data_IF_637685752623
#
_entry.id   IF_637685752623
#
_cell.length_a   1.000
_cell.length_b   1.000
_cell.length_c   1.000
_cell.angle_alpha   90.00
_cell.angle_beta   90.00
_cell.angle_gamma   90.00
#
_symmetry.space_group_name_H-M   'P 1'
#
loop_
_entity.id
_entity.type
_entity.pdbx_description
1 polymer ?
#
# COMPACT_ATOMS: atom_id res chain seq x y z
N UNK A 1 55.30 10.22 -53.97
CA UNK A 1 55.69 11.62 -53.71
C UNK A 1 54.13 12.47 -53.99
N UNK A 2 53.77 12.49 -52.23
CA UNK A 2 52.81 13.40 -51.85
C UNK A 2 53.41 14.84 -50.86
N UNK A 3 52.86 16.04 -51.43
CA UNK A 3 53.26 17.07 -50.72
C UNK A 3 52.75 17.20 -49.19
N UNK A 4 53.05 17.58 -48.06
CA UNK A 4 53.16 17.74 -46.69
C UNK A 4 52.15 19.44 -46.69
N UNK A 5 50.60 19.32 -45.95
CA UNK A 5 50.41 20.82 -45.38
C UNK A 5 50.71 21.30 -44.26
N UNK A 6 51.00 22.47 -43.87
CA UNK A 6 51.68 23.04 -42.89
C UNK A 6 50.60 23.10 -42.11
N UNK A 7 50.63 23.36 -41.03
CA UNK A 7 50.02 22.83 -39.42
C UNK A 7 49.99 24.62 -39.00
N UNK A 8 48.82 25.26 -39.08
CA UNK A 8 48.87 26.74 -38.46
C UNK A 8 47.93 26.59 -37.29
N UNK A 9 48.88 26.71 -35.86
CA UNK A 9 48.56 27.16 -34.78
C UNK A 9 48.66 28.25 -34.36
N UNK A 10 47.66 28.57 -34.54
CA UNK A 10 47.42 29.84 -33.29
C UNK A 10 47.12 30.29 -32.07
N UNK A 11 47.99 30.97 -31.55
CA UNK A 11 48.77 31.32 -29.94
C UNK A 11 47.89 31.94 -28.92
N UNK A 12 47.26 31.06 -27.87
CA UNK A 12 46.81 31.97 -27.57
C UNK A 12 46.85 33.64 -26.79
N UNK A 13 47.83 33.83 -27.44
CA UNK A 13 48.35 35.26 -26.82
C UNK A 13 47.57 36.53 -27.76
N UNK A 14 47.31 35.72 -28.85
CA UNK A 14 46.20 36.69 -29.84
C UNK A 14 45.35 36.88 -29.48
N UNK A 15 44.14 36.29 -28.81
CA UNK A 15 42.95 36.60 -28.06
C UNK A 15 42.61 37.63 -26.80
N UNK A 16 43.95 37.57 -26.28
CA UNK A 16 43.72 39.08 -25.24
C UNK A 16 44.17 40.29 -25.31
N UNK A 17 44.74 40.73 -26.71
CA UNK A 17 44.67 42.11 -27.00
C UNK A 17 43.54 42.89 -28.34
N UNK A 18 42.45 42.81 -27.63
CA UNK A 18 41.40 43.31 -28.60
C UNK A 18 39.92 43.37 -27.63
N UNK A 19 40.46 43.56 -25.93
CA UNK A 19 39.16 43.86 -25.52
C UNK A 19 39.47 45.28 -24.19
N UNK A 20 39.66 46.12 -24.56
CA UNK A 20 40.11 47.61 -23.55
C UNK A 20 40.35 48.92 -24.91
N UNK A 21 39.11 49.28 -25.07
CA UNK A 21 38.22 50.99 -24.82
C UNK A 21 37.05 50.79 -25.35
N UNK A 22 36.18 51.57 -24.28
CA UNK A 22 35.28 52.86 -24.76
C UNK A 22 33.88 52.22 -24.26
N UNK A 23 33.00 52.37 -23.00
CA UNK A 23 31.87 53.06 -22.82
C UNK A 23 31.80 53.10 -21.06
N UNK A 24 31.93 54.15 -20.70
CA UNK A 24 31.51 53.98 -18.94
C UNK A 24 30.11 55.03 -19.71
N UNK A 25 28.97 53.54 -19.17
CA UNK A 25 27.34 54.27 -18.86
C UNK A 25 27.33 53.68 -18.02
N UNK A 26 26.72 54.51 -16.69
CA UNK A 26 25.98 54.26 -15.56
C UNK A 26 24.62 53.53 -15.64
N UNK A 27 24.58 52.31 -15.51
CA UNK A 27 23.41 51.83 -15.23
C UNK A 27 23.75 51.34 -13.88
N UNK A 28 22.79 52.00 -13.23
CA UNK A 28 22.54 51.34 -11.56
C UNK A 28 21.74 50.40 -11.80
N UNK A 29 21.90 49.12 -11.84
CA UNK A 29 21.31 47.52 -11.89
C UNK A 29 20.89 47.60 -10.44
N UNK A 30 19.47 48.50 -10.09
CA UNK A 30 18.94 47.50 -8.89
C UNK A 30 18.79 46.20 -8.87
N UNK A 31 19.94 45.59 -8.10
CA UNK A 31 20.12 44.42 -7.55
C UNK A 31 18.52 43.88 -6.38
N UNK A 32 17.53 44.63 -6.59
CA UNK A 32 16.68 43.61 -6.14
C UNK A 32 17.21 42.41 -5.81
N UNK A 33 17.27 41.61 -4.17
CA UNK A 33 17.10 40.60 -3.94
C UNK A 33 15.80 39.74 -4.56
N UNK A 34 16.40 38.96 -5.57
CA UNK A 34 15.30 37.85 -6.04
C UNK A 34 14.83 37.01 -5.01
N UNK A 35 14.01 38.01 -4.13
CA UNK A 35 13.03 36.70 -3.08
C UNK A 35 12.97 35.56 -3.45
N UNK A 36 13.40 34.45 -3.06
CA UNK A 36 13.71 33.38 -2.44
C UNK A 36 12.07 33.39 -2.31
N UNK A 37 11.21 33.30 -3.21
CA UNK A 37 9.80 32.81 -3.27
C UNK A 37 10.34 31.25 -3.33
N UNK A 38 9.58 31.33 -1.43
CA UNK A 38 9.73 29.98 -0.83
C UNK A 38 8.38 28.99 -2.01
N UNK A 39 9.00 27.90 -2.50
CA UNK A 39 7.75 27.45 -3.13
C UNK A 39 6.66 27.65 -2.69
N UNK A 40 5.38 27.42 -3.14
CA UNK A 40 4.00 27.76 -2.28
C UNK A 40 3.88 26.39 -1.23
N UNK A 41 4.05 26.58 0.17
CA UNK A 41 3.50 25.25 0.67
C UNK A 41 2.60 24.78 0.21
N UNK A 42 2.64 23.15 -0.21
CA UNK A 42 1.67 22.18 -0.66
C UNK A 42 0.91 22.49 0.43
N UNK A 43 -0.56 23.02 0.17
CA UNK A 43 -1.62 22.59 1.21
C UNK A 43 -1.60 20.96 1.31
N UNK A 44 -1.65 21.00 2.77
CA UNK A 44 -1.85 19.14 3.31
C UNK A 44 -3.08 18.79 2.91
N UNK A 45 -3.33 17.36 2.59
CA UNK A 45 -4.87 17.00 2.28
C UNK A 45 -5.38 16.61 3.42
N UNK A 46 -6.49 17.06 3.98
CA UNK A 46 -7.22 16.63 5.13
C UNK A 46 -7.52 15.30 5.31
N UNK A 47 -6.98 14.53 6.13
CA UNK A 47 -7.39 13.14 6.45
C UNK A 47 -8.46 13.17 7.97
N UNK A 48 -9.34 12.36 7.34
CA UNK A 48 -10.05 11.16 8.62
C UNK A 48 -9.77 9.92 8.87
N UNK A 49 -10.32 9.68 10.21
CA UNK A 49 -9.80 8.10 10.24
C UNK A 49 -11.00 7.78 10.68
N UNK A 50 -11.91 6.73 10.12
CA UNK A 50 -12.86 5.90 10.36
C UNK A 50 -12.30 4.50 11.04
N UNK A 51 -13.07 4.29 12.18
CA UNK A 51 -11.78 3.33 13.50
C UNK A 51 -10.48 3.85 14.29
N UNK A 52 -10.66 3.68 15.08
CA UNK A 52 -9.88 4.25 16.28
C UNK A 52 -9.25 2.92 17.12
N UNK A 53 -9.27 1.51 16.48
CA UNK A 53 -8.51 0.89 16.78
C UNK A 53 -6.76 0.67 17.19
N UNK A 54 -6.53 -0.12 17.45
CA UNK A 54 -4.59 -0.28 17.50
C UNK A 54 -3.91 -0.10 16.29
N UNK A 55 -4.49 -0.20 15.16
CA UNK A 55 -3.64 0.11 13.65
C UNK A 55 -3.98 2.05 13.84
N UNK A 56 -4.99 2.34 14.17
CA UNK A 56 -5.06 3.55 13.92
C UNK A 56 -4.46 4.29 14.61
N UNK A 57 -4.13 3.88 16.30
CA UNK A 57 -3.37 4.61 16.90
C UNK A 57 -2.10 4.41 16.82
N UNK A 58 -1.70 3.24 16.87
CA UNK A 58 -0.01 3.07 16.98
C UNK A 58 0.75 2.76 15.75
N UNK A 59 0.02 2.61 13.81
CA UNK A 59 0.48 2.80 12.84
C UNK A 59 0.53 3.87 11.74
N UNK A 60 -1.49 4.55 12.19
CA UNK A 60 -1.48 5.23 11.19
C UNK A 60 -1.35 7.01 11.81
N UNK A 61 -1.64 7.26 13.06
CA UNK A 61 -1.64 8.42 13.37
C UNK A 61 -0.30 9.22 13.58
N UNK A 62 0.51 8.14 13.87
CA UNK A 62 2.18 8.54 14.13
C UNK A 62 2.86 8.74 12.05
N UNK A 63 2.01 7.80 11.38
CA UNK A 63 2.43 8.24 9.77
C UNK A 63 2.06 9.51 9.51
N UNK A 64 0.85 9.91 9.83
CA UNK A 64 0.11 11.25 9.72
C UNK A 64 0.67 12.20 10.10
N UNK A 65 0.93 12.09 11.27
CA UNK A 65 1.87 12.91 12.14
C UNK A 65 3.23 13.21 10.94
N UNK A 66 4.17 12.36 10.90
CA UNK A 66 5.34 12.24 10.19
C UNK A 66 5.19 12.92 8.91
N UNK A 67 4.37 12.89 7.89
CA UNK A 67 3.72 13.19 6.91
C UNK A 67 3.82 14.71 6.59
N UNK A 68 4.99 14.90 5.69
CA UNK A 68 4.37 16.32 4.95
C UNK A 68 3.16 16.77 3.94
N UNK A 69 2.67 15.72 3.75
CA UNK A 69 1.27 15.89 2.76
C UNK A 69 -0.25 15.90 3.17
N UNK A 70 0.03 15.45 5.01
CA UNK A 70 -1.41 15.41 5.20
C UNK A 70 -1.29 15.56 6.27
N UNK A 71 -2.46 16.16 6.89
CA UNK A 71 -3.08 16.35 8.50
C UNK A 71 -4.16 15.72 8.71
N UNK A 72 -4.17 14.90 10.51
CA UNK A 72 -5.36 14.88 10.52
C UNK A 72 -6.58 15.99 10.94
N UNK A 73 -7.50 15.89 10.57
CA UNK A 73 -8.50 17.13 10.41
C UNK A 73 -10.03 16.36 11.13
N UNK A 74 -10.04 14.99 11.41
CA UNK A 74 -11.32 14.48 12.41
C UNK A 74 -11.04 12.91 12.14
N UNK A 75 -12.14 12.53 13.07
CA UNK A 75 -12.68 10.51 13.22
C UNK A 75 -13.97 10.63 13.21
N UNK A 76 -13.82 9.45 12.95
CA UNK A 76 -15.34 8.31 13.12
C UNK A 76 -14.73 8.05 14.05
N UNK A 77 -15.82 7.10 15.36
CA UNK A 77 -15.71 6.04 16.00
C UNK A 77 -17.15 5.99 16.53
N UNK A 78 -17.05 4.77 17.58
CA UNK A 78 -18.01 4.53 18.18
C UNK A 78 -17.96 5.01 19.75
N UNK A 79 -17.27 5.64 20.07
CA UNK A 79 -17.22 6.15 21.45
C UNK A 79 -16.63 8.01 21.01
N UNK A 80 -18.05 8.38 21.35
CA UNK A 80 -17.77 9.75 21.52
C UNK A 80 -16.56 10.96 22.59
N UNK A 81 -16.29 9.66 23.52
CA UNK A 81 -15.36 10.89 24.59
C UNK A 81 -14.08 10.38 23.89
N UNK A 82 -13.89 8.91 23.07
CA UNK A 82 -12.52 8.64 22.55
C UNK A 82 -12.21 9.98 21.55
N UNK A 83 -13.43 10.07 20.83
CA UNK A 83 -13.17 11.04 19.44
C UNK A 83 -12.99 12.42 19.73
N UNK A 84 -13.69 12.64 21.20
CA UNK A 84 -13.29 14.35 21.25
C UNK A 84 -11.80 14.40 22.56
N UNK A 85 -11.13 13.22 22.64
CA UNK A 85 -9.80 13.36 23.35
C UNK A 85 -8.73 13.15 22.37
N UNK A 86 -9.01 12.39 21.33
CA UNK A 86 -8.25 12.88 20.21
C UNK A 86 -8.42 14.18 19.38
N UNK A 87 -9.50 14.80 19.31
CA UNK A 87 -9.53 16.13 18.68
C UNK A 87 -8.98 16.84 19.98
N UNK A 88 -8.56 16.77 20.92
CA UNK A 88 -8.08 17.62 22.20
C UNK A 88 -6.43 17.29 21.93
N UNK A 89 -6.09 16.46 21.64
CA UNK A 89 -4.63 15.89 21.89
C UNK A 89 -3.95 15.95 20.30
N UNK A 90 -4.84 15.85 18.88
CA UNK A 90 -4.18 15.93 18.03
C UNK A 90 -4.63 17.46 17.26
N UNK A 91 -5.38 18.22 17.59
CA UNK A 91 -5.95 19.99 17.51
C UNK A 91 -6.26 20.00 15.80
N UNK A 92 -7.53 19.10 16.13
CA UNK A 92 -9.14 19.10 15.23
C UNK A 92 -9.95 19.58 16.01
N UNK A 93 -11.30 20.60 15.60
CA UNK A 93 -12.57 20.51 16.08
C UNK A 93 -13.14 19.24 17.00
N UNK A 94 -13.68 19.69 17.38
CA UNK A 94 -14.40 18.50 18.48
C UNK A 94 -15.72 18.29 17.26
N UNK A 95 -16.04 19.31 16.58
CA UNK A 95 -17.21 19.09 15.57
C UNK A 95 -16.88 18.18 14.76
N UNK A 96 -15.46 17.88 14.38
CA UNK A 96 -14.94 17.10 13.68
C UNK A 96 -14.78 15.98 13.89
N UNK A 97 -15.60 15.13 15.44
CA UNK A 97 -15.84 13.64 15.72
C UNK A 97 -17.23 13.13 15.35
N UNK A 98 -17.17 12.14 14.40
CA UNK A 98 -18.78 11.62 14.24
C UNK A 98 -18.70 10.45 14.67
N UNK A 99 -20.01 9.83 14.95
CA UNK A 99 -20.28 8.56 14.92
C UNK A 99 -20.49 8.24 13.59
N UNK A 100 -20.59 6.82 13.39
CA UNK A 100 -20.96 5.38 11.97
C UNK A 100 -22.01 6.60 11.37
N UNK A 101 -23.59 6.16 12.34
CA UNK A 101 -24.18 7.23 11.54
C UNK A 101 -24.37 8.21 11.38
N UNK A 102 -23.18 8.99 11.43
CA UNK A 102 -23.29 10.58 11.09
C UNK A 102 -22.29 10.81 9.95
N UNK A 103 -21.73 9.85 9.34
CA UNK A 103 -20.72 9.54 8.36
C UNK A 103 -21.21 10.55 6.97
N UNK A 104 -22.50 10.94 6.92
CA UNK A 104 -23.01 11.23 5.49
C UNK A 104 -22.88 12.89 5.83
N UNK A 105 -22.43 13.09 7.07
CA UNK A 105 -21.96 15.08 7.04
C UNK A 105 -20.72 15.45 7.24
N UNK A 106 -19.92 14.42 6.91
CA UNK A 106 -18.74 14.56 6.23
C UNK A 106 -18.71 15.25 4.98
N UNK A 107 -19.34 15.21 4.09
CA UNK A 107 -19.99 16.03 2.93
C UNK A 107 -19.94 17.54 3.51
N UNK A 108 -20.11 18.03 4.60
CA UNK A 108 -20.54 19.46 5.26
C UNK A 108 -18.95 20.00 5.33
N UNK A 109 -17.76 18.86 5.55
CA UNK A 109 -16.64 19.30 5.70
C UNK A 109 -15.73 19.47 4.69
N UNK A 110 -15.36 20.62 3.90
CA UNK A 110 -14.69 20.45 2.71
C UNK A 110 -13.13 20.72 2.73
N UNK A 111 -12.38 20.79 4.39
CA UNK A 111 -11.47 20.24 4.73
C UNK A 111 -11.14 18.55 4.94
N UNK A 112 -12.06 18.17 4.86
CA UNK A 112 -11.52 16.24 4.91
C UNK A 112 -11.97 16.02 3.67
N UNK A 113 -10.90 15.73 3.03
CA UNK A 113 -10.42 15.35 1.25
C UNK A 113 -10.30 13.90 1.33
N UNK A 114 -9.96 13.64 1.99
CA UNK A 114 -9.50 11.91 2.12
C UNK A 114 -10.24 11.12 3.34
N UNK A 115 -10.48 10.32 3.09
CA UNK A 115 -11.22 9.08 4.69
C UNK A 115 -10.40 8.16 4.72
N UNK A 116 -9.58 7.43 5.72
CA UNK A 116 -9.14 6.64 5.93
C UNK A 116 -10.33 5.17 6.87
N UNK A 117 -10.32 4.15 5.78
CA UNK A 117 -11.42 3.48 6.47
C UNK A 117 -10.54 2.14 7.14
N UNK A 118 -10.96 1.71 8.82
CA UNK A 118 -9.36 0.93 9.16
C UNK A 118 -10.73 0.63 10.28
N UNK A 119 -11.86 -0.29 10.48
CA UNK A 119 -12.98 -0.92 11.23
C UNK A 119 -12.41 -2.55 10.97
N UNK A 120 -12.72 -3.11 11.22
CA UNK A 120 -12.95 -4.28 11.31
C UNK A 120 -13.46 -5.33 9.70
N UNK A 121 -12.88 -5.93 8.74
CA UNK A 121 -13.16 -5.75 7.61
C UNK A 121 -15.00 -6.32 7.23
N UNK A 122 -16.02 -6.32 8.06
CA UNK A 122 -17.01 -6.59 7.26
C UNK A 122 -17.76 -5.00 7.55
N UNK A 123 -17.03 -4.09 7.77
CA UNK A 123 -17.51 -2.87 7.71
C UNK A 123 -17.36 -1.90 7.31
N UNK A 124 -16.09 -2.77 6.05
CA UNK A 124 -15.09 -2.17 5.08
C UNK A 124 -16.06 -1.08 3.80
N UNK A 125 -17.07 -1.91 3.65
CA UNK A 125 -18.05 -1.57 2.20
C UNK A 125 -18.80 -0.78 2.58
N UNK A 126 -19.40 -0.58 3.62
CA UNK A 126 -20.35 0.07 4.46
C UNK A 126 -19.75 1.20 4.62
N UNK A 127 -18.68 1.82 5.51
CA UNK A 127 -18.00 3.03 5.76
C UNK A 127 -17.60 3.21 4.16
N UNK A 128 -16.82 2.34 3.48
CA UNK A 128 -16.43 3.37 2.36
C UNK A 128 -17.31 4.04 1.51
N UNK A 129 -18.18 3.17 1.37
CA UNK A 129 -19.63 3.63 0.53
C UNK A 129 -20.06 4.69 1.26
N UNK A 130 -20.06 4.81 2.65
CA UNK A 130 -20.52 6.08 3.10
C UNK A 130 -19.53 7.24 3.00
N UNK A 131 -18.90 6.76 2.40
CA UNK A 131 -17.37 8.01 2.72
C UNK A 131 -17.45 8.43 1.22
N UNK A 132 -17.66 7.86 0.15
CA UNK A 132 -17.69 8.00 -1.26
C UNK A 132 -18.60 8.71 -1.60
N UNK A 133 -20.27 8.46 -1.10
CA UNK A 133 -21.23 9.32 -1.70
C UNK A 133 -21.57 10.33 -0.35
N UNK A 134 -20.60 10.73 0.45
CA UNK A 134 -20.06 12.20 1.23
C UNK A 134 -19.10 12.78 0.29
N UNK A 135 -18.73 12.37 -0.90
CA UNK A 135 -17.77 12.58 -1.75
C UNK A 135 -16.40 12.93 -1.33
N UNK A 136 -16.10 12.01 -0.72
CA UNK A 136 -14.64 12.09 0.14
C UNK A 136 -13.90 10.66 -1.03
N UNK A 137 -12.66 11.22 -1.13
CA UNK A 137 -11.43 10.24 -1.84
C UNK A 137 -11.20 9.23 -0.88
N UNK A 138 -10.97 7.71 -0.61
CA UNK A 138 -10.80 6.33 0.31
C UNK A 138 -9.49 6.13 0.32
N UNK A 139 -8.86 5.72 1.47
CA UNK A 139 -8.19 4.33 1.59
C UNK A 139 -9.30 3.30 2.69
N UNK A 140 -9.17 2.17 1.78
CA UNK A 140 -9.70 1.11 2.46
C UNK A 140 -8.65 0.29 2.80
N UNK A 141 -8.56 0.02 4.21
CA UNK A 141 -7.83 -1.69 4.92
C UNK A 141 -8.19 -2.80 4.04
N UNK A 142 -7.24 -3.31 4.01
CA UNK A 142 -6.85 -4.79 3.44
C UNK A 142 -7.74 -5.78 4.74
N UNK A 143 -8.52 -6.92 4.13
CA UNK A 143 -9.10 -7.20 3.26
C UNK A 143 -10.00 -5.89 2.48
N UNK A 144 -9.87 -5.49 1.36
CA UNK A 144 -10.61 -4.61 1.23
C UNK A 144 -12.72 -4.70 1.31
N UNK A 145 -13.03 -6.01 1.09
CA UNK A 145 -14.10 -6.26 1.90
C UNK A 145 -14.05 -7.93 2.49
N UNK A 146 -15.62 -8.55 2.58
CA UNK A 146 -15.56 -9.83 2.65
C UNK A 146 -16.14 -10.43 1.72
N UNK A 147 -16.56 -9.91 0.70
CA UNK A 147 -16.50 -10.47 -0.63
C UNK A 147 -16.37 -10.05 -1.40
N UNK A 148 -16.07 -10.65 -3.14
CA UNK A 148 -16.46 -9.87 -4.17
C UNK A 148 -17.45 -8.99 -4.73
N UNK A 149 -18.65 -9.29 -4.29
CA UNK A 149 -19.78 -8.67 -4.36
C UNK A 149 -19.54 -6.92 -3.69
N UNK A 150 -19.42 -7.21 -2.14
CA UNK A 150 -18.97 -5.92 -1.48
C UNK A 150 -17.77 -5.09 -2.23
N UNK A 151 -16.82 -5.63 -3.01
CA UNK A 151 -16.00 -4.92 -3.42
C UNK A 151 -16.34 -4.17 -4.77
N UNK A 152 -17.33 -4.89 -6.27
CA UNK A 152 -17.78 -4.24 -6.82
C UNK A 152 -18.69 -3.51 -6.21
N UNK A 153 -19.61 -3.51 -5.24
CA UNK A 153 -20.42 -2.20 -4.77
C UNK A 153 -19.39 -0.95 -4.29
N UNK A 154 -18.06 -1.12 -3.64
CA UNK A 154 -17.38 -0.13 -3.87
C UNK A 154 -16.61 0.55 -4.76
N UNK A 155 -16.55 -0.59 -5.62
CA UNK A 155 -15.90 0.00 -6.94
C UNK A 155 -17.18 1.16 -7.49
N UNK A 156 -18.08 0.26 -7.40
CA UNK A 156 -19.11 0.79 -8.40
C UNK A 156 -19.83 2.90 -7.41
N UNK A 157 -19.93 2.40 -6.13
CA UNK A 157 -19.59 3.84 -5.21
C UNK A 157 -18.85 4.66 -5.90
N UNK A 158 -17.56 4.59 -6.17
CA UNK A 158 -16.29 5.38 -6.23
C UNK A 158 -16.37 6.20 -7.80
N UNK A 159 -16.42 4.48 -8.54
CA UNK A 159 -17.34 5.89 -9.63
C UNK A 159 -18.25 6.60 -9.75
N UNK A 160 -19.52 6.47 -9.59
CA UNK A 160 -20.64 7.50 -9.46
C UNK A 160 -20.28 8.31 -8.78
N UNK A 161 -19.44 8.71 -7.58
CA UNK A 161 -19.05 9.54 -6.67
C UNK A 161 -17.82 10.05 -7.46
N UNK A 162 -17.98 10.11 -8.78
CA UNK A 162 -16.16 10.23 -9.35
C UNK A 162 -14.74 10.80 -8.00
N UNK A 163 -14.59 9.95 -7.18
CA UNK A 163 -13.47 9.59 -6.24
C UNK A 163 -13.04 8.44 -6.26
N UNK A 164 -11.90 8.55 -5.81
CA UNK A 164 -10.59 7.85 -6.00
C UNK A 164 -10.78 6.92 -4.87
N UNK A 165 -10.65 5.39 -4.93
CA UNK A 165 -10.79 4.49 -3.63
C UNK A 165 -9.04 3.58 -3.92
N UNK A 166 -8.50 3.49 -3.24
CA UNK A 166 -7.21 2.78 -2.60
C UNK A 166 -7.42 2.02 -1.16
N UNK A 167 -6.50 0.64 -1.80
CA UNK A 167 -6.30 -0.19 -0.59
C UNK A 167 -5.14 -0.38 -0.06
N UNK A 168 -5.16 -0.08 1.55
CA UNK A 168 -4.08 -0.21 2.22
C UNK A 168 -3.31 -1.12 2.21
N UNK A 169 -2.25 -1.43 1.28
CA UNK A 169 -1.49 -2.34 0.90
C UNK A 169 0.09 -1.43 0.80
N UNK A 170 0.08 -1.24 2.26
CA UNK A 170 1.58 -0.60 3.21
C UNK A 170 2.55 -0.79 1.81
N UNK A 171 2.68 -2.02 1.76
CA UNK A 171 4.35 -3.13 1.49
C UNK A 171 4.76 -2.76 0.44
N UNK A 172 3.49 -2.37 -0.70
CA UNK A 172 4.02 -1.67 -2.21
C UNK A 172 5.04 -0.32 -1.95
N UNK A 173 5.12 0.22 -0.67
CA UNK A 173 5.89 1.01 -0.63
C UNK A 173 7.39 0.89 0.43
N UNK A 174 7.61 -0.26 0.27
CA UNK A 174 8.73 -0.92 1.33
C UNK A 174 9.61 -1.21 0.49
N UNK A 175 11.16 -0.71 0.83
CA UNK A 175 12.08 -0.68 -0.48
C UNK A 175 12.45 -1.60 -0.49
N UNK A 176 12.11 -3.18 0.53
CA UNK A 176 12.54 -4.23 -0.04
C UNK A 176 11.35 -5.07 -0.98
N UNK A 177 10.12 -4.71 -0.92
CA UNK A 177 8.94 -4.78 -1.23
C UNK A 177 9.07 -4.27 -3.09
N UNK A 178 9.64 -2.90 -3.20
CA UNK A 178 9.91 -2.25 -4.58
C UNK A 178 10.94 -3.05 -5.55
N UNK A 179 11.68 -3.33 -4.34
CA UNK A 179 13.49 -4.24 -4.95
C UNK A 179 12.81 -5.76 -5.64
N UNK A 180 11.73 -6.32 -4.85
CA UNK A 180 10.84 -7.83 -5.75
C UNK A 180 10.31 -7.03 -6.57
N UNK A 181 9.71 -6.15 -6.80
CA UNK A 181 8.55 -5.80 -8.00
C UNK A 181 9.32 -5.46 -8.98
N UNK A 182 10.81 -4.54 -9.10
CA UNK A 182 11.27 -4.02 -9.88
C UNK A 182 11.91 -5.25 -10.73
N UNK A 183 12.86 -6.02 -9.64
CA UNK A 183 12.96 -7.45 -10.05
C UNK A 183 12.61 -7.97 -10.95
N UNK A 184 11.20 -8.26 -10.80
CA UNK A 184 10.02 -8.93 -11.38
C UNK A 184 9.60 -8.84 -12.66
N UNK A 185 9.26 -7.13 -12.66
CA UNK A 185 9.08 -5.95 -13.84
C UNK A 185 9.85 -6.27 -14.95
N UNK A 186 11.53 -5.96 -14.60
CA UNK A 186 12.62 -5.98 -15.45
C UNK A 186 13.23 -7.44 -15.83
N UNK A 187 12.78 -8.81 -14.93
CA UNK A 187 12.66 -9.51 -15.61
C UNK A 187 14.45 -9.86 -14.88
N UNK A 188 14.91 -9.88 -14.46
CA UNK A 188 16.42 -9.68 -13.67
C UNK A 188 16.66 -11.17 -13.17
N UNK A 189 15.97 -11.34 -12.41
CA UNK A 189 16.13 -13.07 -12.32
C UNK A 189 15.39 -14.10 -13.32
N UNK A 190 14.95 -13.39 -14.25
CA UNK A 190 14.20 -14.05 -15.31
C UNK A 190 12.63 -14.08 -14.71
N UNK A 191 11.58 -14.80 -15.22
CA UNK A 191 10.04 -14.65 -14.89
C UNK A 191 10.39 -15.66 -13.56
N UNK A 192 9.70 -15.33 -12.55
CA UNK A 192 9.44 -16.21 -11.23
C UNK A 192 8.08 -17.00 -11.82
N UNK A 193 9.04 -19.01 -11.00
CA UNK A 193 8.41 -19.63 -11.65
C UNK A 193 7.91 -20.53 -10.64
N UNK A 194 8.92 -19.90 -9.57
CA UNK A 194 8.74 -20.85 -8.33
C UNK A 194 8.84 -19.85 -7.13
N UNK A 195 7.61 -19.99 -6.16
CA UNK A 195 7.03 -18.90 -5.05
C UNK A 195 7.02 -19.84 -4.11
N UNK A 196 7.58 -19.49 -3.11
CA UNK A 196 6.94 -20.05 -1.58
C UNK A 196 7.14 -18.99 -0.56
N UNK A 197 6.35 -19.43 0.62
CA UNK A 197 5.93 -18.67 1.81
C UNK A 197 4.77 -18.27 2.51
N UNK A 198 4.83 -17.03 3.48
CA UNK A 198 3.46 -17.42 4.25
C UNK A 198 3.74 -16.36 5.46
N UNK A 199 2.98 -15.56 5.68
CA UNK A 199 2.76 -14.87 6.94
C UNK A 199 1.18 -15.74 8.16
N UNK A 200 2.06 -16.35 9.30
CA UNK A 200 1.66 -16.96 10.54
C UNK A 200 2.17 -15.99 11.70
N UNK A 201 1.35 -16.65 12.78
CA UNK A 201 1.28 -15.94 14.04
C UNK A 201 0.74 -17.03 15.14
N UNK A 202 1.18 -16.91 16.40
CA UNK A 202 0.25 -17.64 17.37
C UNK A 202 -0.94 -16.68 17.94
N UNK A 203 -2.09 -16.74 17.96
CA UNK A 203 -2.99 -16.38 19.05
C UNK A 203 -3.16 -16.50 19.99
N UNK A 204 -2.75 -16.15 21.46
CA UNK A 204 -2.75 -16.20 22.84
C UNK A 204 -4.25 -16.37 23.05
N UNK A 205 -5.51 -15.12 22.54
CA UNK A 205 -6.68 -15.21 23.00
C UNK A 205 -7.13 -14.93 21.87
N UNK A 206 -8.99 -15.15 21.66
CA UNK A 206 -9.56 -14.96 20.97
C UNK A 206 -10.28 -12.89 21.34
N UNK A 207 -10.20 -12.61 20.10
CA UNK A 207 -10.31 -11.28 19.83
C UNK A 207 -10.74 -11.60 18.11
N UNK A 208 -11.92 -9.95 18.01
CA UNK A 208 -12.64 -10.18 16.66
C UNK A 208 -12.38 -10.71 15.01
N UNK A 209 -10.94 -10.77 15.37
CA UNK A 209 -10.17 -11.80 13.94
C UNK A 209 -10.57 -12.98 13.82
N UNK A 210 -10.78 -13.48 15.17
CA UNK A 210 -11.34 -15.02 15.47
C UNK A 210 -12.89 -15.14 14.99
N UNK A 211 -13.20 -14.29 14.63
CA UNK A 211 -14.78 -14.20 14.53
C UNK A 211 -15.29 -13.80 13.22
N UNK A 212 -16.03 -14.52 12.43
CA UNK A 212 -16.60 -14.59 11.29
C UNK A 212 -17.14 -13.46 10.77
N UNK A 213 -18.38 -13.13 11.70
CA UNK A 213 -18.90 -11.86 11.43
C UNK A 213 -18.31 -10.46 11.41
N UNK A 214 -17.01 -10.76 12.00
CA UNK A 214 -16.45 -9.34 11.92
C UNK A 214 -15.46 -9.20 11.14
N UNK A 215 -14.71 -10.40 10.71
CA UNK A 215 -13.50 -10.44 9.79
C UNK A 215 -13.50 -11.22 8.75
N UNK A 216 -14.17 -11.73 8.21
CA UNK A 216 -14.72 -12.85 7.14
C UNK A 216 -14.58 -13.66 7.11
N UNK A 217 -13.15 -13.98 8.10
CA UNK A 217 -12.49 -15.41 7.80
C UNK A 217 -11.40 -15.05 8.66
N UNK A 218 -10.07 -16.44 9.04
CA UNK A 218 -9.47 -16.33 9.84
C UNK A 218 -8.30 -15.59 9.39
N UNK A 219 -6.72 -16.68 9.66
CA UNK A 219 -5.48 -15.92 9.53
C UNK A 219 -5.54 -15.81 8.04
N UNK A 220 -5.91 -16.58 6.55
CA UNK A 220 -6.37 -15.67 5.53
C UNK A 220 -6.96 -14.36 5.25
N UNK A 221 -7.87 -14.07 5.92
CA UNK A 221 -8.10 -12.30 5.83
C UNK A 221 -7.39 -11.62 6.16
N UNK A 222 -6.86 -12.20 7.38
CA UNK A 222 -5.55 -11.17 8.07
C UNK A 222 -4.55 -10.81 7.95
N UNK A 223 -3.77 -11.89 7.61
CA UNK A 223 -2.03 -12.29 7.49
C UNK A 223 -1.87 -12.98 5.94
N UNK A 224 -2.56 -14.29 5.77
CA UNK A 224 -2.55 -14.80 4.08
C UNK A 224 -2.48 -14.21 2.81
N UNK A 225 -3.50 -12.81 3.14
CA UNK A 225 -3.28 -11.72 2.13
C UNK A 225 -2.28 -11.62 1.57
N UNK A 226 -1.28 -11.24 2.49
CA UNK A 226 0.07 -10.50 1.90
C UNK A 226 0.30 -11.41 1.30
N UNK A 227 0.32 -12.96 1.88
CA UNK A 227 1.35 -13.63 0.56
C UNK A 227 0.76 -13.78 -0.83
N UNK A 228 -0.15 -14.07 -0.52
CA UNK A 228 -0.71 -14.41 -1.37
C UNK A 228 -0.79 -12.74 -2.70
N UNK A 229 -1.20 -11.55 -2.37
CA UNK A 229 -0.69 -10.48 -2.89
C UNK A 229 1.00 -10.15 -3.35
N UNK A 230 1.84 -10.74 -2.55
CA UNK A 230 3.02 -10.80 -3.27
C UNK A 230 3.17 -11.48 -4.20
N UNK A 231 2.75 -12.79 -3.90
CA UNK A 231 2.67 -13.93 -5.12
C UNK A 231 2.58 -13.40 -6.70
N UNK A 232 1.01 -12.75 -6.57
CA UNK A 232 0.71 -12.35 -7.60
C UNK A 232 1.70 -10.88 -8.64
N UNK A 233 2.58 -9.62 -7.28
CA UNK A 233 3.12 -9.19 -8.01
C UNK A 233 4.91 -9.49 -8.12
N UNK A 234 4.86 -10.79 -7.56
CA UNK A 234 6.08 -11.47 -8.68
C UNK A 234 6.08 -12.20 -9.64
N UNK A 235 4.73 -12.73 -9.58
CA UNK A 235 4.27 -13.22 -11.06
C UNK A 235 4.23 -12.48 -12.05
N UNK A 236 3.90 -10.77 -11.97
CA UNK A 236 3.51 -9.77 -12.80
C UNK A 236 2.09 -10.11 -13.31
N UNK A 237 1.11 -11.51 -12.86
CA UNK A 237 0.29 -11.71 -13.42
C UNK A 237 -1.10 -12.09 -11.89
N UNK A 238 -2.01 -12.37 -12.91
CA UNK A 238 -2.84 -13.15 -11.84
C UNK A 238 -3.11 -14.71 -11.81
N UNK A 239 -3.56 -15.16 -10.57
CA UNK A 239 -3.53 -16.78 -10.84
C UNK A 239 -4.74 -17.26 -11.93
N UNK A 240 -4.28 -17.95 -12.59
CA UNK A 240 -5.51 -18.63 -13.06
C UNK A 240 -6.44 -20.22 -12.81
N UNK A 241 -5.55 -20.49 -11.75
CA UNK A 241 -6.25 -21.65 -10.74
C UNK A 241 -5.64 -21.72 -9.60
N UNK A 242 -6.21 -22.51 -8.71
CA UNK A 242 -5.28 -22.67 -7.35
C UNK A 242 -5.94 -23.82 -6.71
N UNK A 243 -4.92 -24.56 -5.92
CA UNK A 243 -5.78 -25.65 -4.71
C UNK A 243 -5.48 -25.54 -3.41
N UNK A 244 -6.55 -25.33 -2.30
CA UNK A 244 -6.33 -25.16 -1.10
C UNK A 244 -6.61 -25.94 0.07
N UNK A 245 -5.74 -26.49 0.97
CA UNK A 245 -6.55 -27.55 2.05
C UNK A 245 -6.12 -26.58 3.80
N UNK A 246 -7.27 -26.65 4.32
CA UNK A 246 -7.44 -26.23 6.07
C UNK A 246 -6.76 -27.46 6.19
N UNK A 247 -5.82 -26.82 7.35
CA UNK A 247 -5.37 -27.88 8.55
C UNK A 247 -6.35 -28.05 9.65
N UNK A 248 -6.13 -29.21 10.76
CA UNK A 248 -6.85 -29.27 11.49
C UNK A 248 -6.65 -29.03 12.04
N UNK A 249 -7.75 -28.52 12.94
CA UNK A 249 -7.64 -27.20 14.16
C UNK A 249 -6.37 -27.77 15.25
N UNK A 250 -5.52 -26.47 16.36
CA UNK A 250 -5.08 -27.11 16.88
C UNK A 250 -5.77 -26.64 18.26
N UNK A 251 -6.43 -25.37 17.75
CA UNK A 251 -7.13 -24.85 19.23
C UNK A 251 -8.93 -24.34 18.44
N UNK A 252 -9.49 -25.45 18.66
CA UNK A 252 -10.99 -25.35 18.31
C UNK A 252 -11.50 -24.84 18.80
N UNK A 253 -11.26 -24.49 19.74
CA UNK A 253 -12.06 -23.59 21.24
C UNK A 253 -11.76 -22.32 20.88
N UNK A 254 -10.89 -21.36 19.86
CA UNK A 254 -10.38 -20.23 20.12
C UNK A 254 -11.45 -19.91 18.42
N UNK A 255 -11.03 -21.20 17.89
CA UNK A 255 -11.24 -20.79 15.73
C UNK A 255 -12.68 -21.68 15.49
N UNK A 256 -13.69 -21.29 16.31
CA UNK A 256 -14.94 -21.94 16.09
C UNK A 256 -15.41 -21.87 14.53
N UNK A 257 -15.47 -20.81 14.18
CA UNK A 257 -16.35 -20.10 12.82
C UNK A 257 -15.23 -19.61 11.62
N UNK A 258 -13.78 -20.00 11.99
CA UNK A 258 -12.80 -19.38 11.20
C UNK A 258 -11.86 -20.47 11.09
N UNK A 259 -11.53 -20.54 10.00
CA UNK A 259 -10.16 -21.52 9.87
C UNK A 259 -8.85 -21.13 11.02
N UNK A 260 -8.10 -21.98 11.45
CA UNK A 260 -6.31 -21.46 12.20
C UNK A 260 -5.71 -21.85 10.86
N UNK A 261 -5.32 -22.59 10.34
CA UNK A 261 -4.37 -22.67 9.67
C UNK A 261 -5.10 -22.76 7.91
N UNK A 262 -4.23 -22.29 6.75
CA UNK A 262 -4.27 -23.00 5.23
C UNK A 262 -2.67 -22.85 4.53
N UNK A 263 -2.89 -24.35 4.13
CA UNK A 263 -1.86 -24.41 2.92
C UNK A 263 -2.64 -23.98 1.51
N UNK A 264 -2.31 -23.56 0.29
CA UNK A 264 -2.95 -23.23 -0.38
C UNK A 264 -1.24 -23.20 -2.27
N UNK A 265 -1.78 -23.57 -3.17
CA UNK A 265 -1.27 -23.44 -4.22
C UNK A 265 -1.94 -22.77 -5.50
N UNK A 266 -0.89 -21.66 -6.31
CA UNK A 266 -1.45 -20.76 -7.03
C UNK A 266 -1.14 -21.15 -8.37
N UNK A 267 -1.27 -21.36 -9.52
CA UNK A 267 -1.29 -21.91 -10.55
C UNK A 267 -1.14 -20.06 -11.51
N UNK A 268 -0.24 -19.93 -12.54
CA UNK A 268 -0.10 -18.93 -13.27
C UNK A 268 0.31 -19.55 -14.92
N UNK A 269 -0.58 -18.79 -15.76
CA UNK A 269 -0.55 -19.09 -16.85
C UNK A 269 0.78 -19.15 -17.88
N UNK A 270 1.92 -18.77 -16.95
CA UNK A 270 3.13 -19.31 -17.65
C UNK A 270 3.51 -20.38 -16.94
N UNK A 271 3.43 -21.35 -16.45
CA UNK A 271 3.84 -22.41 -15.53
C UNK A 271 4.09 -22.56 -14.28
N UNK A 272 4.33 -21.06 -13.40
CA UNK A 272 4.69 -20.65 -12.81
C UNK A 272 3.65 -21.12 -11.66
N UNK A 273 4.18 -21.41 -10.07
CA UNK A 273 3.62 -22.03 -9.21
C UNK A 273 3.84 -21.33 -7.58
N UNK A 274 2.80 -20.90 -6.94
CA UNK A 274 3.23 -20.21 -5.58
C UNK A 274 2.46 -21.14 -4.64
N UNK A 275 3.45 -21.79 -3.52
CA UNK A 275 2.88 -22.50 -2.27
C UNK A 275 3.21 -21.87 -1.10
N UNK A 276 1.91 -21.65 -0.73
CA UNK A 276 1.78 -20.53 0.23
C UNK A 276 0.81 -21.04 1.50
N UNK A 277 0.76 -20.39 2.93
CA UNK A 277 0.72 -20.43 3.82
C UNK A 277 0.28 -19.33 4.79
N UNK A 278 -1.00 -19.79 5.64
CA UNK A 278 -1.16 -18.62 6.61
C UNK A 278 -1.37 -19.13 8.23
N UNK A 279 -1.49 -18.88 9.53
CA UNK A 279 -1.79 -19.72 10.60
C UNK A 279 -1.91 -18.21 11.27
N UNK A 280 -3.11 -18.60 12.75
CA UNK A 280 -2.81 -18.04 13.78
C UNK A 280 -2.41 -19.04 14.54
N UNK A 281 -2.00 -20.15 14.73
CA UNK A 281 -0.95 -21.34 15.41
C UNK A 281 0.29 -21.22 15.32
N UNK A 282 0.88 -21.20 14.25
CA UNK A 282 2.36 -21.41 13.90
C UNK A 282 3.13 -19.85 13.30
N UNK A 283 4.13 -19.49 13.53
CA UNK A 283 4.98 -18.62 13.49
C UNK A 283 5.17 -18.68 11.64
N UNK A 284 5.34 -17.47 11.18
CA UNK A 284 5.80 -17.45 10.04
C UNK A 284 5.71 -16.22 9.21
N UNK A 285 6.96 -15.69 8.84
CA UNK A 285 7.16 -14.22 7.75
C UNK A 285 7.91 -14.18 6.84
N UNK A 286 7.96 -15.22 6.13
CA UNK A 286 8.77 -15.02 5.02
C UNK A 286 8.28 -14.91 3.48
N UNK A 287 9.22 -14.62 2.48
CA UNK A 287 8.37 -15.16 1.01
C UNK A 287 9.83 -15.14 0.23
N UNK A 288 9.90 -15.99 -1.02
CA UNK A 288 10.81 -15.95 -1.46
C UNK A 288 10.30 -16.52 -3.31
N UNK A 289 10.94 -15.94 -4.23
CA UNK A 289 10.48 -16.04 -5.57
C UNK A 289 12.05 -16.78 -6.65
N UNK A 290 12.03 -18.02 -7.25
CA UNK A 290 12.99 -18.13 -8.18
C UNK A 290 12.45 -17.68 -9.16
N UNK A 291 13.46 -17.95 -10.32
CA UNK A 291 13.97 -17.47 -11.88
C UNK A 291 14.44 -18.29 -12.34
N UNK A 292 14.54 -18.31 -13.54
CA UNK A 292 15.69 -18.90 -14.27
C UNK A 292 17.35 -18.41 -14.02
N UNK A 293 17.59 -17.11 -13.41
CA UNK A 293 18.65 -16.69 -13.32
C UNK A 293 18.85 -16.13 -11.72
N UNK A 294 18.17 -16.08 -11.21
CA UNK A 294 18.49 -15.96 -10.04
C UNK A 294 17.10 -15.66 -9.03
N UNK A 295 17.39 -15.93 -7.57
CA UNK A 295 16.00 -15.05 -6.95
C UNK A 295 15.75 -14.09 -5.75
N UNK A 296 15.17 -13.95 -5.14
CA UNK A 296 14.94 -13.17 -4.05
C UNK A 296 14.23 -13.71 -2.90
N UNK A 297 14.71 -12.98 -1.79
CA UNK A 297 14.09 -13.47 -0.47
C UNK A 297 13.70 -12.33 0.50
N UNK A 298 12.91 -12.58 1.13
CA UNK A 298 12.05 -11.35 1.83
C UNK A 298 12.17 -12.43 3.46
N UNK A 299 12.91 -11.94 4.40
CA UNK A 299 13.08 -12.70 5.77
C UNK A 299 13.17 -11.80 6.66
N UNK A 300 12.48 -11.29 7.77
CA UNK A 300 11.10 -11.06 7.78
C UNK A 300 10.54 -10.32 6.59
N UNK A 301 9.41 -10.62 6.07
CA UNK A 301 8.60 -10.13 4.89
C UNK A 301 7.74 -8.93 4.86
N UNK A 302 6.58 -9.37 6.18
CA UNK A 302 5.65 -8.43 6.00
C UNK A 302 5.41 -7.78 7.52
N UNK A 303 6.63 -7.77 8.56
CA UNK A 303 6.44 -6.91 9.42
C UNK A 303 6.63 -5.32 9.39
N UNK A 304 6.14 -4.47 10.02
CA UNK A 304 5.75 -3.43 10.11
C UNK A 304 6.95 -2.40 9.94
N UNK A 305 8.53 -3.69 10.84
CA UNK A 305 9.68 -2.92 11.12
C UNK A 305 10.27 -3.96 10.71
N UNK A 306 11.89 -3.68 10.36
CA UNK A 306 12.88 -4.80 10.76
C UNK A 306 12.94 -5.82 9.23
N UNK A 307 12.39 -5.45 8.15
CA UNK A 307 12.45 -6.34 6.88
C UNK A 307 13.67 -6.74 6.51
N UNK A 308 13.97 -7.55 6.37
CA UNK A 308 15.54 -7.86 5.32
C UNK A 308 15.12 -8.75 4.13
N UNK A 309 15.71 -8.71 3.39
CA UNK A 309 16.02 -9.21 2.58
C UNK A 309 17.36 -9.51 1.36
N UNK A 310 17.09 -10.49 1.07
CA UNK A 310 18.72 -11.38 0.63
C UNK A 310 18.70 -11.79 -1.38
N UNK A 311 18.94 -11.85 -2.32
CA UNK A 311 18.88 -12.28 -3.79
C UNK A 311 20.27 -13.29 -3.70
N UNK A 312 20.18 -14.06 -4.79
CA UNK A 312 21.62 -14.71 -5.26
C UNK A 312 22.92 -13.99 -5.41
N UNK A 313 22.66 -12.57 -5.08
CA UNK A 313 24.05 -11.57 -5.82
C UNK A 313 24.63 -10.98 -4.16
N UNK A 314 23.59 -11.11 -3.15
CA UNK A 314 23.60 -11.33 -1.87
C UNK A 314 22.65 -10.42 -0.73
N UNK A 315 23.10 -10.16 0.01
CA UNK A 315 22.08 -9.31 1.22
C UNK A 315 21.98 -8.03 0.50
N UNK A 316 20.37 -7.52 0.67
CA UNK A 316 19.74 -6.38 -0.06
C UNK A 316 20.32 -5.52 1.63
N UNK A 317 19.93 -4.18 1.34
CA UNK A 317 20.64 -3.21 2.20
C UNK A 317 19.61 -1.84 2.29
N UNK A 318 18.50 -1.40 2.94
CA UNK A 318 17.58 -0.38 2.67
C UNK A 318 17.47 0.64 3.86
N UNK A 319 17.14 1.71 4.25
CA UNK A 319 16.99 2.50 4.88
C UNK A 319 15.23 2.03 5.60
N UNK A 320 15.30 1.98 7.04
CA UNK A 320 14.51 1.88 7.91
C UNK A 320 13.70 2.99 7.74
N UNK A 321 12.55 2.33 7.46
CA UNK A 321 11.24 3.24 6.69
C UNK A 321 9.46 3.05 7.52
N UNK A 322 9.44 4.23 7.86
CA UNK A 322 7.31 4.10 8.18
C UNK A 322 6.93 3.83 6.71
N UNK A 323 6.50 2.39 6.50
CA UNK A 323 5.57 2.12 5.03
C UNK A 323 4.44 2.71 5.41
N UNK A 324 4.20 2.98 6.50
CA UNK A 324 2.57 3.99 5.90
C UNK A 324 2.64 5.02 5.91
N UNK A 325 3.87 5.90 6.36
CA UNK A 325 3.98 7.62 5.88
C UNK A 325 4.09 7.25 4.52
N UNK A 326 4.91 6.15 3.71
CA UNK A 326 5.23 6.54 2.26
C UNK A 326 3.96 6.43 1.57
N UNK A 327 3.00 5.48 1.68
CA UNK A 327 2.07 5.00 1.29
C UNK A 327 1.03 5.76 1.70
N UNK A 328 0.78 6.57 2.88
CA UNK A 328 -0.50 7.95 2.70
C UNK A 328 0.58 9.24 1.60
N UNK A 329 1.53 9.36 2.04
CA UNK A 329 2.72 10.68 1.04
C UNK A 329 2.19 9.76 -0.45
N UNK A 330 2.13 8.97 -0.70
CA UNK A 330 2.07 8.74 -2.11
C UNK A 330 0.51 8.79 -2.54
N UNK A 331 -0.39 8.46 -1.67
CA UNK A 331 -1.96 8.37 -2.37
C UNK A 331 -1.91 10.22 -2.10
N UNK A 332 -1.37 10.63 -1.53
CA UNK A 332 -1.75 12.40 -1.16
C UNK A 332 -1.26 12.98 -2.41
N UNK A 333 0.02 12.89 -2.95
CA UNK A 333 0.43 13.55 -3.50
C UNK A 333 -0.33 13.03 -4.78
N UNK A 334 -0.70 11.44 -5.34
CA UNK A 334 -1.63 11.04 -6.53
C UNK A 334 -2.83 11.98 -6.23
N UNK A 335 -3.46 12.04 -4.98
CA UNK A 335 -4.44 13.19 -5.47
C UNK A 335 -4.33 14.33 -5.65
N UNK A 336 -3.27 15.19 -5.24
CA UNK A 336 -2.96 16.65 -5.74
C UNK A 336 -2.57 16.54 -7.10
N UNK A 337 -1.71 15.07 -7.96
CA UNK A 337 -1.32 15.96 -8.88
C UNK A 337 -2.35 15.65 -9.93
N UNK A 338 -3.71 14.89 -9.35
CA UNK A 338 -3.95 13.99 -10.84
C UNK A 338 -3.88 12.75 -11.40
N UNK A 339 -2.52 12.17 -10.58
CA UNK A 339 -2.11 10.69 -11.04
C UNK A 339 -2.34 9.62 -10.84
N UNK A 340 -2.36 8.65 -11.84
CA UNK A 340 -3.23 6.92 -10.99
C UNK A 340 -2.96 7.19 -9.27
N UNK A 341 -3.48 6.62 -8.43
CA UNK A 341 -3.66 5.69 -7.90
C UNK A 341 -2.84 4.72 -7.74
N UNK A 342 -1.77 4.25 -6.93
CA UNK A 342 -0.81 3.76 -6.67
C UNK A 342 -1.36 2.12 -6.53
N UNK A 343 -2.20 2.29 -5.63
CA UNK A 343 -3.01 1.11 -5.09
C UNK A 343 -4.43 0.88 -5.37
N UNK A 344 -4.74 0.66 -6.69
CA UNK A 344 -6.28 1.17 -6.60
C UNK A 344 -6.96 -0.18 -6.41
N UNK A 345 -8.81 -0.14 -5.97
CA UNK A 345 -9.30 -0.70 -5.87
C UNK A 345 -9.44 -2.40 -6.26
N UNK A 346 -9.22 -2.32 -7.82
CA UNK A 346 -8.99 -3.43 -8.45
C UNK A 346 -7.96 -4.03 -7.92
N UNK A 347 -6.87 -3.96 -7.56
CA UNK A 347 -6.12 -5.18 -6.77
C UNK A 347 -6.85 -5.89 -5.44
N UNK A 348 -7.61 -5.15 -4.61
CA UNK A 348 -8.11 -5.60 -3.61
C UNK A 348 -9.48 -6.34 -3.80
N UNK A 349 -9.88 -6.02 -5.14
CA UNK A 349 -11.18 -7.38 -5.72
C UNK A 349 -10.37 -8.18 -6.17
N UNK A 350 -9.02 -8.33 -6.81
CA UNK A 350 -8.49 -9.06 -7.22
C UNK A 350 -8.16 -10.22 -6.32
N UNK A 351 -7.20 -10.26 -5.56
CA UNK A 351 -7.26 -10.56 -4.18
C UNK A 351 -8.25 -11.27 -3.49
N UNK A 352 -9.80 -10.87 -3.45
CA UNK A 352 -10.79 -11.16 -2.90
C UNK A 352 -11.71 -12.24 -3.92
N UNK A 353 -11.25 -12.47 -4.66
CA UNK A 353 -11.60 -13.39 -5.81
C UNK A 353 -10.57 -14.18 -5.55
N UNK A 354 -8.84 -14.59 -4.86
CA UNK A 354 -8.63 -15.50 -4.86
C UNK A 354 -9.11 -16.11 -3.49
N UNK A 355 -9.14 -15.16 -2.93
CA UNK A 355 -9.66 -15.83 -0.93
C UNK A 355 -10.53 -16.49 -1.26
N UNK A 356 -11.97 -16.13 -2.16
CA UNK A 356 -12.96 -16.81 -2.40
C UNK A 356 -13.14 -18.04 -2.77
N UNK A 357 -11.39 -17.84 -3.31
CA UNK A 357 -11.49 -19.44 -4.63
C UNK A 357 -10.62 -20.58 -3.52
N UNK A 358 -9.86 -19.47 -2.48
CA UNK A 358 -8.99 -20.62 -1.66
C UNK A 358 -10.06 -21.28 -0.74
N UNK A 359 -11.09 -20.31 -0.06
CA UNK A 359 -12.25 -21.04 0.87
C UNK A 359 -12.96 -22.60 0.01
N UNK A 360 -13.32 -21.55 -1.40
CA UNK A 360 -13.73 -22.77 -2.33
C UNK A 360 -13.19 -23.78 -2.01
N UNK A 361 -12.12 -23.86 -2.61
CA UNK A 361 -11.06 -25.01 -2.67
C UNK A 361 -11.23 -26.06 -1.70
N UNK A 362 -10.97 -25.12 -0.36
CA UNK A 362 -10.41 -25.51 1.06
C UNK A 362 -11.58 -26.27 1.13
N UNK A 363 -12.81 -25.89 1.23
CA UNK A 363 -14.49 -26.91 1.22
C UNK A 363 -14.40 -27.82 0.75
N UNK A 364 -14.06 -27.84 -1.06
CA UNK A 364 -14.95 -29.21 -1.77
C UNK A 364 -13.68 -30.27 -2.02
N UNK A 365 -11.99 -29.26 -1.42
CA UNK A 365 -10.76 -30.71 -1.98
C UNK A 365 -10.54 -30.05 -3.17
N UNK A 366 -11.42 -29.71 -3.83
CA UNK A 366 -10.93 -29.72 -5.43
C UNK A 366 -10.18 -28.17 -6.20
N UNK A 367 -9.35 -28.11 -7.25
CA UNK A 367 -9.10 -27.43 -7.86
C UNK A 367 -10.11 -25.97 -8.51
N UNK A 368 -9.89 -25.32 -8.31
CA UNK A 368 -10.57 -24.01 -9.04
C UNK A 368 -9.89 -23.22 -9.89
N UNK A 369 -10.85 -22.80 -10.78
CA UNK A 369 -10.61 -22.12 -11.61
C UNK A 369 -10.86 -20.54 -11.59
N UNK A 370 -9.81 -19.48 -11.73
CA UNK A 370 -10.41 -18.09 -11.08
C UNK A 370 -10.95 -17.64 -12.41
N UNK A 371 -11.78 -16.46 -12.50
CA UNK A 371 -12.45 -15.77 -13.21
C UNK A 371 -12.69 -13.88 -12.42
N UNK A 372 -12.06 -13.17 -12.86
CA UNK A 372 -11.65 -11.51 -12.59
C UNK A 372 -12.64 -11.16 -12.87
#
# INVERSE_FOLDING_TARGET
MLPSRPSNGLSRRRFLARASSGFAATAAATLLPRALRAAPEMRRVGIVLVGLGNYATRELLPAIQESQHLKLVGVVTGSAEKGRTWAREHGFPERNVWSYAEMARLADTPEAELVYVVTPPALHAEHTIAALRAGKHVICEKPMAVSVAECDQMIAAAAAAARSLAIGYRLHFDPYHQELIRRAREGTDGPYVAMSGGFGFTMARKVWRAERALAGGGPLMDVGIYALHEACLAAQANPIALTARERPKKRPDLFVDVEEALDWTMEFANGGRAELFTSYADNMNRFRAEGSRGWIELDPAYSYRGLKGRTHEGPLSYPLVRQQTLHLDALALALRQGTPIPTPAALGRRDMVIVEGIYASARTGRRVTLQY
#
